data_IF_991722335965
#
_entry.id   IF_991722335965
#
_cell.length_a   1.000
_cell.length_b   1.000
_cell.length_c   1.000
_cell.angle_alpha   90.00
_cell.angle_beta   90.00
_cell.angle_gamma   90.00
#
_symmetry.space_group_name_H-M   'P 1'
#
loop_
_entity.id
_entity.type
_entity.pdbx_description
1 polymer ?
#
# COMPACT_ATOMS: atom_id res chain seq x y z
N UNK A 1 -4.04 -36.35 8.57
CA UNK A 1 -3.32 -35.79 7.39
C UNK A 1 -4.58 -34.65 7.08
N UNK A 2 -4.02 -33.84 8.13
CA UNK A 2 -4.47 -32.35 7.20
C UNK A 2 -4.94 -31.82 5.86
N UNK A 3 -6.09 -31.44 5.55
CA UNK A 3 -6.20 -30.75 4.53
C UNK A 3 -6.33 -29.55 5.04
N UNK A 4 -4.90 -28.48 4.96
CA UNK A 4 -5.11 -27.27 5.48
C UNK A 4 -6.10 -26.30 4.21
N UNK A 5 -7.13 -25.52 4.79
CA UNK A 5 -8.04 -24.94 4.10
C UNK A 5 -7.34 -24.14 3.08
N UNK A 6 -7.65 -24.39 1.67
CA UNK A 6 -7.33 -23.46 0.41
C UNK A 6 -6.95 -22.32 1.40
N UNK A 7 -5.58 -21.50 0.91
CA UNK A 7 -5.62 -20.35 0.81
C UNK A 7 -6.30 -19.30 0.08
N UNK A 8 -7.34 -18.93 0.83
CA UNK A 8 -8.20 -17.85 0.36
C UNK A 8 -6.86 -16.56 0.04
N UNK A 9 -7.32 -15.42 -1.41
CA UNK A 9 -6.33 -15.25 -1.76
C UNK A 9 -6.42 -14.35 -0.64
N UNK A 10 -4.90 -13.90 -0.45
CA UNK A 10 -4.73 -13.47 0.97
C UNK A 10 -4.69 -11.91 0.69
N UNK A 11 -6.22 -11.21 1.10
CA UNK A 11 -6.39 -10.23 1.01
C UNK A 11 -5.69 -9.18 1.87
N UNK A 12 -4.81 -8.58 1.66
CA UNK A 12 -4.73 -7.31 2.33
C UNK A 12 -5.11 -6.40 3.32
N UNK A 13 -5.19 -6.31 4.42
CA UNK A 13 -6.22 -4.93 4.66
C UNK A 13 -5.58 -3.91 5.52
N UNK A 14 -5.65 -3.00 4.74
CA UNK A 14 -4.86 -1.54 5.25
C UNK A 14 -5.34 -0.71 5.59
N UNK A 15 -4.78 -0.48 7.48
CA UNK A 15 -5.56 0.12 7.99
C UNK A 15 -4.61 1.41 8.06
N UNK A 16 -5.31 2.57 7.71
CA UNK A 16 -4.66 3.75 7.54
C UNK A 16 -4.33 4.59 8.99
N UNK A 17 -5.36 4.53 10.25
CA UNK A 17 -5.34 5.02 11.64
C UNK A 17 -4.26 4.15 12.46
N UNK A 18 -4.35 2.96 11.81
CA UNK A 18 -3.06 2.19 13.03
C UNK A 18 -1.63 2.38 12.39
N UNK A 19 -1.98 2.85 11.04
CA UNK A 19 -1.15 2.49 9.92
C UNK A 19 -0.02 1.45 9.62
N UNK A 20 -0.91 0.35 9.56
CA UNK A 20 -0.92 -0.96 9.58
C UNK A 20 -1.07 -1.69 8.67
N UNK A 21 -0.38 -2.83 7.99
CA UNK A 21 -1.13 -3.77 6.88
C UNK A 21 -1.26 -5.05 7.58
N UNK A 22 -2.22 -5.53 7.85
CA UNK A 22 -2.73 -6.79 8.05
C UNK A 22 -2.81 -7.80 6.70
N UNK A 23 -2.02 -8.92 6.80
CA UNK A 23 -2.34 -10.27 5.98
C UNK A 23 -2.64 -11.69 7.43
N UNK A 24 -3.57 -12.70 6.45
CA UNK A 24 -4.01 -13.32 7.65
C UNK A 24 -2.81 -14.05 8.63
N UNK A 25 -1.43 -13.96 8.69
CA UNK A 25 -0.23 -14.42 9.38
C UNK A 25 0.43 -12.52 9.62
N UNK A 26 0.57 -12.41 8.83
CA UNK A 26 1.65 -11.23 8.83
C UNK A 26 1.10 -9.77 8.50
N UNK A 27 1.98 -8.97 10.05
CA UNK A 27 1.54 -7.73 10.27
C UNK A 27 2.47 -6.39 9.78
N UNK A 28 2.29 -5.45 9.05
CA UNK A 28 3.66 -4.71 8.70
C UNK A 28 2.93 -3.19 9.23
N UNK A 29 3.80 -2.85 10.00
CA UNK A 29 4.21 -1.60 10.60
C UNK A 29 4.53 0.01 9.72
N UNK A 30 3.51 0.66 8.99
CA UNK A 30 4.36 1.46 8.16
C UNK A 30 4.16 3.18 8.94
N UNK A 31 5.23 3.85 8.49
CA UNK A 31 5.74 4.86 9.03
C UNK A 31 4.59 6.27 8.34
N UNK A 32 4.05 7.47 8.73
CA UNK A 32 3.02 8.34 8.20
C UNK A 32 3.29 8.40 7.03
N UNK A 33 4.71 8.72 6.37
CA UNK A 33 5.03 9.30 4.85
C UNK A 33 4.71 7.45 3.95
N UNK A 34 4.89 6.39 4.66
CA UNK A 34 4.32 5.42 3.93
C UNK A 34 2.75 4.76 3.91
N UNK A 35 2.51 5.13 4.85
CA UNK A 35 0.62 4.73 5.03
C UNK A 35 -0.06 6.23 4.25
N UNK A 36 0.57 6.86 3.81
CA UNK A 36 -0.25 8.20 2.80
C UNK A 36 0.35 7.46 1.09
N UNK A 37 1.79 6.97 1.46
CA UNK A 37 1.77 6.63 -0.32
C UNK A 37 1.05 5.49 -0.27
N UNK A 38 0.91 4.61 0.42
CA UNK A 38 -0.57 3.33 0.32
C UNK A 38 -1.39 3.79 0.25
N UNK A 39 -2.49 4.86 0.79
CA UNK A 39 -3.62 5.39 0.67
C UNK A 39 -3.99 5.54 -0.66
N UNK A 40 -2.80 6.93 -1.16
CA UNK A 40 -3.06 7.44 -2.47
C UNK A 40 -2.84 6.23 -3.51
N UNK A 41 -1.86 5.33 -3.57
CA UNK A 41 -2.10 3.93 -4.57
C UNK A 41 -3.64 3.49 -4.48
N UNK A 42 -3.93 3.18 -3.64
CA UNK A 42 -5.56 2.71 -3.31
C UNK A 42 -6.38 3.86 -3.84
N UNK A 43 -6.60 4.80 -3.42
CA UNK A 43 -7.62 5.63 -3.65
C UNK A 43 -7.77 5.61 -5.28
N UNK A 44 -6.24 5.73 -6.26
CA UNK A 44 -5.94 6.09 -7.56
C UNK A 44 -6.95 5.31 -8.25
N UNK A 45 -8.05 5.58 -9.23
CA UNK A 45 -8.89 4.78 -10.22
C UNK A 45 -8.32 4.44 -10.68
N UNK A 46 -6.93 5.45 -11.51
CA UNK A 46 -5.88 4.94 -12.37
C UNK A 46 -4.90 3.89 -11.99
N UNK A 47 -4.74 2.67 -12.31
CA UNK A 47 -4.24 1.67 -12.34
C UNK A 47 -2.34 1.92 -12.16
N UNK A 48 -2.45 3.15 -12.72
CA UNK A 48 -0.76 3.81 -12.44
C UNK A 48 -0.76 5.25 -11.96
N UNK A 49 -0.35 5.43 -10.89
CA UNK A 49 0.14 6.46 -10.16
C UNK A 49 1.49 6.90 -10.42
N UNK A 50 1.08 8.73 -11.37
CA UNK A 50 2.50 8.93 -11.25
C UNK A 50 3.43 9.31 -10.17
N UNK A 51 4.78 10.13 -10.49
CA UNK A 51 5.62 10.45 -9.28
C UNK A 51 4.61 11.47 -8.92
N UNK A 52 4.62 12.55 -9.53
CA UNK A 52 3.62 13.58 -8.68
C UNK A 52 2.69 13.47 -7.73
N UNK A 53 1.21 12.38 -8.32
CA UNK A 53 0.80 11.81 -7.70
C UNK A 53 0.77 11.63 -6.52
N UNK A 54 2.02 10.42 -6.39
CA UNK A 54 2.19 10.08 -4.89
C UNK A 54 2.81 11.09 -3.96
N UNK A 55 3.62 11.95 -4.76
CA UNK A 55 4.83 13.03 -3.71
C UNK A 55 3.63 13.56 -3.03
N UNK A 56 2.14 14.33 -4.21
CA UNK A 56 1.23 15.15 -3.56
C UNK A 56 0.22 14.38 -2.43
N UNK A 57 -0.21 13.28 -2.94
CA UNK A 57 -1.10 12.40 -1.73
C UNK A 57 -0.55 12.16 -0.40
N UNK A 58 1.31 11.92 -0.59
CA UNK A 58 2.25 11.95 0.71
C UNK A 58 2.25 13.35 1.65
N UNK A 59 1.29 14.63 1.35
CA UNK A 59 1.51 15.57 1.36
C UNK A 59 2.79 16.55 1.58
N UNK A 60 3.45 15.79 0.56
CA UNK A 60 4.51 16.79 -0.08
C UNK A 60 4.82 17.65 -1.24
N UNK A 61 6.01 18.36 -0.79
CA UNK A 61 5.85 19.39 -2.22
C UNK A 61 7.00 18.57 -3.23
N UNK A 62 5.90 18.67 -4.61
CA UNK A 62 7.00 17.89 -5.58
C UNK A 62 7.89 18.79 -6.35
N UNK A 63 8.39 19.58 -5.96
CA UNK A 63 9.83 20.20 -6.45
C UNK A 63 11.05 19.91 -5.31
N UNK A 64 10.54 19.58 -4.15
CA UNK A 64 11.37 19.58 -3.00
C UNK A 64 11.65 17.94 -2.83
N UNK A 65 10.79 17.64 -2.48
CA UNK A 65 11.15 16.25 -2.07
C UNK A 65 11.27 15.04 -3.12
N UNK A 66 12.54 14.77 -2.85
CA UNK A 66 13.33 13.84 -3.62
C UNK A 66 13.18 12.92 -3.61
N UNK A 67 12.65 12.32 -1.98
CA UNK A 67 12.95 10.75 -1.23
C UNK A 67 11.56 9.54 -2.02
N UNK A 68 11.07 10.23 -2.69
CA UNK A 68 10.14 9.07 -3.22
C UNK A 68 10.75 7.89 -3.78
N UNK A 69 11.83 7.79 -4.49
CA UNK A 69 12.39 6.68 -5.20
C UNK A 69 12.90 5.58 -3.65
N UNK A 70 13.34 5.94 -2.83
CA UNK A 70 13.94 5.81 -1.35
C UNK A 70 12.65 5.31 -0.72
N UNK A 71 11.33 5.98 -0.86
CA UNK A 71 10.43 5.58 0.47
C UNK A 71 9.93 4.12 0.03
N UNK A 72 9.70 4.42 -1.47
CA UNK A 72 9.51 3.00 -2.40
C UNK A 72 9.82 2.00 -2.38
N UNK A 73 11.24 2.03 -2.44
CA UNK A 73 12.39 1.24 -1.74
C UNK A 73 12.56 0.49 -0.31
N UNK A 74 12.05 1.23 0.70
CA UNK A 74 12.11 0.74 2.07
C UNK A 74 10.54 -0.35 2.13
N UNK A 75 9.47 0.60 1.38
CA UNK A 75 7.97 -0.35 1.74
C UNK A 75 8.25 -1.40 0.98
N UNK A 76 8.77 -1.40 -0.57
CA UNK A 76 8.94 -2.25 -1.36
C UNK A 76 9.55 -3.70 -0.35
N UNK A 77 10.70 -3.61 0.00
CA UNK A 77 11.48 -4.59 0.83
C UNK A 77 11.03 -4.69 1.90
N UNK A 78 10.51 -4.25 2.60
CA UNK A 78 9.25 -4.39 4.18
C UNK A 78 8.28 -5.17 3.64
N UNK A 79 7.54 -5.00 2.50
CA UNK A 79 6.64 -5.76 1.90
C UNK A 79 7.10 -7.31 1.49
N UNK A 80 8.11 -6.97 0.89
CA UNK A 80 8.71 -8.17 -0.07
C UNK A 80 9.54 -8.98 1.14
N UNK A 81 9.82 -8.86 2.78
CA UNK A 81 10.32 -9.51 3.58
C UNK A 81 9.09 -10.02 4.29
N UNK A 82 8.15 -9.53 4.55
CA UNK A 82 6.95 -9.63 4.83
C UNK A 82 6.29 -11.32 3.84
N UNK A 83 6.47 -11.17 2.58
CA UNK A 83 5.45 -12.42 1.89
C UNK A 83 6.09 -12.47 0.56
N UNK A 84 7.32 -12.33 0.16
CA UNK A 84 8.39 -13.12 -0.65
C UNK A 84 7.89 -11.76 -1.78
N UNK A 85 6.64 -11.49 -2.49
CA UNK A 85 6.41 -10.68 -3.55
C UNK A 85 6.29 -9.10 -3.62
N UNK A 86 5.96 -8.49 -4.67
CA UNK A 86 5.89 -7.12 -4.77
C UNK A 86 4.86 -6.11 -4.49
N UNK A 87 4.57 -5.34 -3.63
CA UNK A 87 3.65 -4.33 -3.42
C UNK A 87 2.99 -3.61 -4.66
N UNK A 88 3.71 -3.16 -5.39
CA UNK A 88 3.34 -2.34 -6.25
C UNK A 88 4.70 -3.37 -7.62
N UNK A 89 4.15 -2.33 -8.98
CA UNK A 89 5.72 -2.29 -10.18
C UNK A 89 5.67 -0.92 -10.60
N UNK A 90 6.72 -0.52 -10.93
CA UNK A 90 7.18 0.60 -11.36
C UNK A 90 7.29 0.38 -12.84
N UNK A 91 6.56 1.31 -13.56
CA UNK A 91 6.07 1.49 -14.99
C UNK A 91 7.27 2.70 -15.15
N UNK A 92 8.10 2.18 -16.17
CA UNK A 92 9.33 3.18 -17.08
C UNK A 92 8.14 4.40 -17.30
N UNK A 93 8.50 5.63 -17.19
CA UNK A 93 7.73 6.71 -17.71
C UNK A 93 6.32 6.66 -17.53
N UNK A 94 5.46 6.15 -16.09
CA UNK A 94 4.47 6.25 -15.89
C UNK A 94 4.47 6.75 -14.66
N UNK A 95 4.85 5.87 -14.00
CA UNK A 95 4.78 6.40 -12.41
C UNK A 95 5.02 4.36 -11.42
N UNK A 96 3.95 4.02 -10.60
CA UNK A 96 3.99 3.26 -9.77
C UNK A 96 2.34 2.99 -9.94
N UNK A 97 2.08 1.11 -9.79
CA UNK A 97 0.99 0.71 -9.73
C UNK A 97 0.91 -0.79 -8.87
N UNK A 98 -0.24 -0.81 -8.45
CA UNK A 98 -0.17 -1.52 -7.07
C UNK A 98 -0.74 -3.00 -8.05
N UNK A 99 0.02 -3.77 -7.10
CA UNK A 99 -0.26 -5.20 -8.00
C UNK A 99 -1.15 -6.44 -6.93
N UNK A 100 -0.71 -5.84 -5.79
CA UNK A 100 -1.11 -6.80 -4.74
C UNK A 100 -2.96 -6.03 -4.44
N UNK A 101 -4.14 -6.82 -4.34
CA UNK A 101 -5.25 -6.38 -3.98
C UNK A 101 -4.98 -6.20 -2.51
N UNK A 102 -5.04 -4.78 -2.10
CA UNK A 102 -5.02 -3.97 -0.82
C UNK A 102 -6.82 -4.03 -0.82
N UNK A 103 -7.18 -3.78 0.33
CA UNK A 103 -8.48 -3.99 1.00
C UNK A 103 -8.31 -2.84 2.04
N UNK A 104 -8.95 -1.31 2.02
CA UNK A 104 -9.11 -0.70 2.89
C UNK A 104 -9.58 -1.52 4.34
N UNK A 105 -9.23 -1.30 5.67
CA UNK A 105 -10.03 -1.14 6.49
C UNK A 105 -11.46 -0.43 6.54
N UNK A 106 -12.54 -1.62 6.12
CA UNK A 106 -13.80 -0.91 6.29
C UNK A 106 -14.40 -0.32 7.96
N UNK A 107 -13.45 0.96 8.36
CA UNK A 107 -14.31 0.80 9.64
C UNK A 107 -15.07 1.99 9.76
N UNK A 108 -16.19 0.64 9.28
CA UNK A 108 -17.57 2.17 9.04
C UNK A 108 -17.93 2.32 10.31
N UNK A 109 -17.89 3.33 10.58
CA UNK A 109 -19.44 3.89 11.59
C UNK A 109 -20.23 3.99 10.62
N UNK A 110 -21.21 3.14 10.88
CA UNK A 110 -22.64 2.60 11.06
C UNK A 110 -23.05 3.86 11.92
N UNK A 111 -23.24 5.31 10.80
CA UNK A 111 -24.14 5.72 10.64
C UNK A 111 -25.15 5.84 9.40
N UNK A 112 -25.79 5.07 9.74
CA UNK A 112 -27.26 5.03 8.99
C UNK A 112 -28.16 6.35 9.53
N UNK A 113 -29.01 6.65 8.76
CA UNK A 113 -29.84 7.77 8.82
C UNK A 113 -29.47 9.53 8.94
#
# INVERSE_FOLDING_TARGET
MDTAPNPLPEHWVFDFTARQLRAAHVCIDLTSTESLLIKTLMLSHSRICSKQQLILGMDKDIHRYKGLEMCLSRLQNKFKDALGERLFKSVRNCGYCLVQDLKPVLNTPVCSI
#
